data_IF_064562947936
#
_entry.id   IF_064562947936
#
_cell.length_a   1.000
_cell.length_b   1.000
_cell.length_c   1.000
_cell.angle_alpha   90.00
_cell.angle_beta   90.00
_cell.angle_gamma   90.00
#
_symmetry.space_group_name_H-M   'P 1'
#
loop_
_entity.id
_entity.type
_entity.pdbx_description
1 polymer ?
#
# COMPACT_ATOMS: atom_id res chain seq x y z
N UNK A 1 18.97 34.60 56.54
CA UNK A 1 18.39 33.41 55.35
C UNK A 1 19.16 32.27 55.80
N UNK A 2 17.82 31.37 56.51
CA UNK A 2 18.30 30.15 56.60
C UNK A 2 17.75 29.24 55.36
N UNK A 3 19.44 28.72 54.84
CA UNK A 3 19.41 27.98 53.55
C UNK A 3 19.16 26.73 54.25
N UNK A 4 17.79 25.95 53.47
CA UNK A 4 17.48 24.51 54.01
C UNK A 4 18.61 23.32 53.69
N UNK A 5 19.60 22.82 54.13
CA UNK A 5 20.18 21.81 53.63
C UNK A 5 19.39 20.70 52.96
N UNK A 6 18.21 20.33 53.51
CA UNK A 6 17.28 19.44 53.06
C UNK A 6 16.63 19.75 51.82
N UNK A 7 16.68 20.79 51.06
CA UNK A 7 16.26 21.11 50.14
C UNK A 7 17.45 21.17 48.71
N UNK A 8 18.79 21.11 49.22
CA UNK A 8 19.84 21.17 48.64
C UNK A 8 20.10 19.58 48.25
N UNK A 9 19.41 18.71 49.55
CA UNK A 9 19.83 17.47 49.15
C UNK A 9 18.71 16.78 48.90
N UNK A 10 17.67 17.34 48.43
CA UNK A 10 16.60 16.72 47.50
C UNK A 10 16.41 17.48 46.40
N UNK A 11 17.32 18.04 46.12
CA UNK A 11 16.91 19.16 44.66
C UNK A 11 17.22 18.12 43.40
N UNK A 12 18.45 17.17 43.27
CA UNK A 12 18.61 16.64 42.11
C UNK A 12 16.51 15.65 42.23
N UNK A 13 16.12 15.51 43.12
CA UNK A 13 15.20 14.09 43.47
C UNK A 13 13.97 15.12 42.85
N UNK A 14 13.76 16.51 43.20
CA UNK A 14 12.54 17.32 42.62
C UNK A 14 12.78 17.77 41.21
N UNK A 15 14.35 18.25 40.54
CA UNK A 15 14.46 18.18 39.07
C UNK A 15 14.17 17.26 38.29
N UNK A 16 13.99 15.94 38.76
CA UNK A 16 13.89 14.63 38.46
C UNK A 16 12.13 14.08 38.09
N UNK A 17 11.76 14.53 39.57
CA UNK A 17 10.38 14.25 39.42
C UNK A 17 9.21 15.74 38.39
N UNK A 18 10.05 16.36 38.37
CA UNK A 18 9.71 18.18 37.88
C UNK A 18 9.37 17.60 35.94
N UNK A 19 11.04 17.20 35.85
CA UNK A 19 10.96 16.59 34.29
C UNK A 19 10.17 15.74 34.05
N UNK A 20 10.56 14.50 34.93
CA UNK A 20 9.55 13.33 34.51
C UNK A 20 7.76 13.73 34.45
N UNK A 21 7.36 13.99 35.17
CA UNK A 21 5.74 15.17 35.37
C UNK A 21 5.79 15.53 34.03
N UNK A 22 6.30 16.67 33.99
CA UNK A 22 6.38 17.52 32.48
C UNK A 22 6.41 16.83 31.05
N UNK A 23 7.35 15.89 31.41
CA UNK A 23 7.72 15.19 30.09
C UNK A 23 6.42 14.22 29.90
N UNK A 24 5.99 13.18 30.83
CA UNK A 24 4.99 12.21 30.84
C UNK A 24 3.81 12.91 30.15
N UNK A 25 3.41 14.17 30.76
CA UNK A 25 1.79 14.94 30.66
C UNK A 25 2.21 15.30 29.12
N UNK A 26 3.37 15.90 28.73
CA UNK A 26 3.47 16.21 27.26
C UNK A 26 3.39 15.02 26.09
N UNK A 27 4.53 14.02 26.92
CA UNK A 27 4.48 12.71 25.99
C UNK A 27 2.88 12.26 25.56
N UNK A 28 2.09 12.22 26.74
CA UNK A 28 0.77 11.51 26.42
C UNK A 28 0.16 12.09 25.49
N UNK A 29 -0.16 13.75 25.76
CA UNK A 29 -1.02 14.34 25.18
C UNK A 29 -0.11 14.27 23.24
N UNK A 30 0.88 14.29 23.36
CA UNK A 30 1.42 14.30 21.89
C UNK A 30 1.50 13.06 20.99
N UNK A 31 1.48 11.92 22.42
CA UNK A 31 1.10 10.74 21.40
C UNK A 31 -0.41 10.35 21.19
N UNK A 32 -0.96 11.26 21.71
CA UNK A 32 -2.55 10.77 21.49
C UNK A 32 -2.90 11.64 20.60
N UNK A 33 -2.52 12.94 19.83
CA UNK A 33 -2.56 13.58 18.78
C UNK A 33 -1.79 12.91 17.63
N UNK A 34 -0.83 12.62 17.82
CA UNK A 34 -0.25 11.86 16.53
C UNK A 34 -0.67 10.58 16.64
N UNK A 35 -0.80 9.41 17.06
CA UNK A 35 -1.94 8.34 17.12
C UNK A 35 -3.30 8.26 16.31
N UNK A 36 -3.71 9.62 16.71
CA UNK A 36 -5.22 9.88 16.03
C UNK A 36 -4.78 10.48 14.46
N UNK A 37 -3.91 11.09 14.31
CA UNK A 37 -3.60 11.42 13.06
C UNK A 37 -3.05 10.24 12.28
N UNK A 38 -2.06 9.33 12.53
CA UNK A 38 -1.53 8.15 12.18
C UNK A 38 -2.61 7.71 11.76
N UNK A 39 -3.75 6.99 12.85
CA UNK A 39 -4.99 6.22 12.81
C UNK A 39 -5.84 6.60 11.74
N UNK A 40 -6.11 7.85 11.23
CA UNK A 40 -7.19 8.37 10.53
C UNK A 40 -6.47 8.28 8.98
N UNK A 41 -4.99 8.59 8.90
CA UNK A 41 -4.11 8.08 7.63
C UNK A 41 -4.02 7.31 7.18
N UNK A 42 -3.92 5.96 8.20
CA UNK A 42 -3.64 4.73 7.62
C UNK A 42 -5.11 3.82 7.82
N UNK A 43 -6.03 4.47 8.60
CA UNK A 43 -7.28 4.11 8.15
C UNK A 43 -7.87 4.55 6.25
N UNK A 44 -7.80 5.78 6.13
CA UNK A 44 -8.17 6.18 4.55
C UNK A 44 -7.64 5.67 3.67
N UNK A 45 -5.72 5.04 3.61
CA UNK A 45 -5.24 4.28 2.89
C UNK A 45 -5.84 3.06 2.65
N UNK A 46 -6.16 2.32 4.22
CA UNK A 46 -6.55 1.21 3.72
C UNK A 46 -8.04 1.12 3.26
N UNK A 47 -8.98 1.91 3.54
CA UNK A 47 -10.62 1.97 2.90
C UNK A 47 -10.53 2.39 1.34
N UNK A 48 -9.75 3.22 1.15
CA UNK A 48 -9.63 3.28 -0.45
C UNK A 48 -9.23 2.30 -0.80
N UNK A 49 -8.49 1.05 -0.49
CA UNK A 49 -8.13 -0.33 -1.34
C UNK A 49 -9.33 -1.12 -1.60
N UNK A 50 -9.87 -1.17 0.08
CA UNK A 50 -11.28 -2.17 0.05
C UNK A 50 -12.30 -1.59 -0.97
N UNK A 51 -12.89 -0.41 -0.72
CA UNK A 51 -13.32 0.70 -1.25
C UNK A 51 -13.43 0.26 -2.91
N UNK A 52 -11.91 -0.05 -3.94
CA UNK A 52 -11.47 -0.28 -5.10
C UNK A 52 -12.18 -1.83 -5.03
N UNK A 53 -11.78 -2.88 -4.33
CA UNK A 53 -12.30 -4.14 -4.42
C UNK A 53 -13.72 -4.19 -4.10
N UNK A 54 -14.44 -3.49 -3.23
CA UNK A 54 -15.95 -3.76 -3.17
C UNK A 54 -16.61 -3.00 -4.56
N UNK A 55 -16.16 -2.20 -5.08
CA UNK A 55 -16.80 -1.58 -6.86
C UNK A 55 -16.41 -2.88 -7.67
N UNK A 56 -14.88 -3.27 -7.25
CA UNK A 56 -14.70 -4.33 -8.47
C UNK A 56 -15.81 -5.60 -8.19
N UNK A 57 -15.58 -5.98 -7.59
CA UNK A 57 -16.74 -6.92 -6.91
C UNK A 57 -17.93 -6.84 -7.40
N UNK A 58 -18.39 -5.82 -6.82
CA UNK A 58 -19.77 -5.24 -7.71
C UNK A 58 -20.39 -5.41 -9.04
N UNK A 59 -19.07 -5.19 -9.62
CA UNK A 59 -19.93 -4.54 -11.00
C UNK A 59 -19.69 -6.57 -11.97
N UNK A 60 -18.75 -6.91 -11.23
CA UNK A 60 -18.56 -8.36 -12.15
C UNK A 60 -19.65 -9.30 -11.12
N UNK A 61 -20.62 -8.95 -9.89
CA UNK A 61 -21.74 -9.63 -9.56
C UNK A 61 -23.01 -9.16 -10.35
N UNK A 62 -23.01 -8.03 -10.39
CA UNK A 62 -23.92 -7.08 -11.81
C UNK A 62 -23.80 -7.44 -12.98
N UNK A 63 -22.82 -7.76 -13.36
CA UNK A 63 -22.55 -8.03 -14.70
C UNK A 63 -23.03 -9.99 -14.82
N UNK A 64 -22.61 -10.67 -13.86
CA UNK A 64 -23.07 -11.81 -13.99
C UNK A 64 -24.71 -11.82 -13.93
N UNK A 65 -25.18 -10.95 -13.32
CA UNK A 65 -26.92 -11.19 -13.48
C UNK A 65 -27.66 -10.54 -15.02
N UNK A 66 -26.87 -10.56 -15.86
CA UNK A 66 -26.94 -10.14 -17.39
C UNK A 66 -27.40 -11.40 -18.31
N UNK A 67 -28.36 -11.39 -18.80
CA UNK A 67 -28.69 -12.60 -19.67
C UNK A 67 -27.43 -12.61 -21.34
N UNK A 68 -26.94 -13.67 -21.04
CA UNK A 68 -25.68 -14.12 -22.05
C UNK A 68 -24.39 -13.85 -21.55
N UNK A 69 -24.19 -12.83 -19.98
CA UNK A 69 -23.06 -12.78 -19.97
C UNK A 69 -22.22 -13.57 -19.90
N UNK A 70 -21.84 -14.83 -19.47
CA UNK A 70 -20.75 -15.58 -19.83
C UNK A 70 -19.61 -15.42 -18.54
N UNK A 71 -19.78 -15.02 -17.53
CA UNK A 71 -19.36 -14.94 -16.22
C UNK A 71 -19.49 -16.12 -15.43
N UNK A 72 -18.50 -16.73 -15.11
CA UNK A 72 -18.24 -17.75 -14.58
C UNK A 72 -18.85 -17.85 -13.33
N UNK A 73 -19.92 -19.20 -12.77
CA UNK A 73 -20.54 -18.55 -11.57
C UNK A 73 -19.13 -19.10 -9.97
N UNK A 74 -17.94 -18.95 -10.33
CA UNK A 74 -17.10 -19.70 -9.45
C UNK A 74 -16.90 -17.95 -8.86
N UNK A 75 -16.52 -17.03 -9.98
CA UNK A 75 -15.69 -15.71 -9.97
C UNK A 75 -16.95 -15.00 -9.36
N UNK A 76 -18.27 -15.25 -9.36
CA UNK A 76 -19.64 -14.84 -8.84
C UNK A 76 -19.57 -15.20 -7.45
N UNK A 77 -18.84 -16.52 -6.49
CA UNK A 77 -18.88 -16.81 -5.54
C UNK A 77 -17.85 -16.16 -4.45
N UNK A 78 -16.69 -16.10 -5.54
CA UNK A 78 -15.37 -15.18 -5.12
C UNK A 78 -16.10 -13.92 -4.64
N UNK A 79 -17.04 -12.91 -5.80
CA UNK A 79 -16.74 -11.51 -5.55
C UNK A 79 -18.22 -11.15 -4.25
N UNK A 80 -19.06 -12.62 -4.52
CA UNK A 80 -19.79 -12.33 -2.63
C UNK A 80 -19.12 -12.91 -1.68
N UNK A 81 -18.03 -13.50 -1.89
CA UNK A 81 -17.39 -13.71 -0.56
C UNK A 81 -16.40 -12.66 -0.33
N UNK A 82 -16.12 -12.26 -1.07
CA UNK A 82 -14.92 -10.58 -0.94
C UNK A 82 -15.95 -9.35 -0.30
N UNK A 83 -17.23 -9.43 -1.08
CA UNK A 83 -18.21 -8.42 -0.21
C UNK A 83 -18.62 -8.34 1.26
N UNK A 84 -18.62 -9.70 1.46
CA UNK A 84 -19.29 -10.53 2.94
C UNK A 84 -17.69 -10.21 3.39
N UNK A 85 -16.62 -10.41 3.26
CA UNK A 85 -15.37 -9.49 4.31
C UNK A 85 -15.34 -8.37 4.14
N UNK A 86 -15.46 -7.76 3.40
CA UNK A 86 -15.60 -5.78 3.55
C UNK A 86 -16.23 -5.86 4.34
N UNK A 87 -17.26 -6.36 4.25
CA UNK A 87 -19.08 -5.42 4.93
C UNK A 87 -18.62 -5.79 6.60
N UNK A 88 -17.66 -6.89 6.66
CA UNK A 88 -16.95 -7.00 8.73
C UNK A 88 -15.90 -6.59 9.01
N UNK A 89 -15.87 -4.96 7.71
CA UNK A 89 -14.59 -4.33 7.99
C UNK A 89 -15.43 -2.76 8.73
N UNK A 90 -14.50 -2.91 10.33
CA UNK A 90 -14.94 -1.68 11.01
C UNK A 90 -15.17 -0.33 10.18
N UNK A 91 -16.16 0.50 10.14
CA UNK A 91 -16.31 1.79 9.67
C UNK A 91 -16.14 2.71 11.37
N UNK A 92 -16.49 2.18 12.53
CA UNK A 92 -16.11 3.65 13.28
C UNK A 92 -15.13 2.71 14.30
N UNK A 93 -14.43 3.82 14.94
CA UNK A 93 -13.29 3.30 15.97
C UNK A 93 -14.32 3.46 17.55
N UNK A 94 -14.49 2.54 17.95
CA UNK A 94 -15.58 2.48 19.03
C UNK A 94 -14.48 2.96 20.01
N UNK A 95 -14.79 3.54 20.82
CA UNK A 95 -13.97 3.67 22.32
C UNK A 95 -13.54 3.09 22.54
N UNK A 96 -12.26 2.18 23.15
CA UNK A 96 -11.85 1.11 24.18
C UNK A 96 -12.97 1.67 25.72
N UNK A 97 -13.95 1.35 25.79
CA UNK A 97 -14.53 1.03 26.86
C UNK A 97 -13.81 -0.59 27.76
N UNK A 98 -14.04 -0.99 28.85
CA UNK A 98 -14.03 -2.06 29.67
C UNK A 98 -14.63 -3.22 29.23
N UNK A 99 -15.72 -3.15 28.35
CA UNK A 99 -16.56 -4.43 27.94
C UNK A 99 -16.79 -4.39 26.65
N UNK A 100 -15.64 -3.69 26.16
CA UNK A 100 -15.97 -3.76 24.43
C UNK A 100 -16.06 -5.18 23.85
N UNK A 101 -16.64 -5.13 22.91
CA UNK A 101 -16.79 -6.69 21.72
C UNK A 101 -15.56 -7.12 20.97
N UNK A 102 -15.42 -8.31 21.14
CA UNK A 102 -14.10 -8.90 20.54
C UNK A 102 -13.26 -8.00 20.08
N UNK A 103 -12.13 -7.30 19.83
CA UNK A 103 -11.38 -6.45 18.87
C UNK A 103 -11.16 -7.56 17.65
N UNK A 104 -11.90 -6.43 16.12
CA UNK A 104 -11.43 -7.33 15.36
C UNK A 104 -10.28 -7.19 15.38
N UNK A 105 -9.63 -8.04 14.50
CA UNK A 105 -8.66 -8.83 14.19
C UNK A 105 -8.69 -7.94 12.53
N UNK A 106 -7.84 -6.79 12.76
CA UNK A 106 -7.75 -5.52 11.39
C UNK A 106 -7.09 -6.16 10.27
N UNK A 107 -5.69 -6.84 11.18
CA UNK A 107 -4.69 -7.17 9.93
C UNK A 107 -4.95 -8.18 9.43
N UNK A 108 -5.50 -9.06 9.82
CA UNK A 108 -5.72 -10.40 9.23
C UNK A 108 -7.10 -10.48 8.73
N UNK A 109 -8.23 -9.68 9.27
CA UNK A 109 -9.41 -9.25 7.93
C UNK A 109 -8.87 -8.92 5.94
N UNK A 110 -8.30 -7.66 6.87
CA UNK A 110 -7.45 -6.75 5.48
C UNK A 110 -6.77 -7.83 4.72
N UNK A 111 -5.30 -8.82 5.28
CA UNK A 111 -4.79 -9.93 4.59
C UNK A 111 -5.98 -10.77 3.68
N UNK A 112 -6.77 -11.25 4.35
CA UNK A 112 -8.13 -12.30 3.99
C UNK A 112 -8.65 -11.33 2.86
N UNK A 113 -9.12 -10.23 2.80
CA UNK A 113 -9.71 -9.37 1.78
C UNK A 113 -8.84 -9.36 0.71
N UNK A 114 -7.33 -8.90 0.58
CA UNK A 114 -6.37 -8.89 -0.74
C UNK A 114 -6.36 -10.86 -0.84
N UNK A 115 -6.48 -10.99 -0.18
CA UNK A 115 -6.19 -12.96 -0.82
C UNK A 115 -7.62 -13.26 -1.71
N UNK A 116 -8.54 -12.74 -1.30
CA UNK A 116 -9.80 -13.19 -2.05
C UNK A 116 -9.90 -12.25 -3.41
N UNK A 117 -9.45 -11.03 -3.51
CA UNK A 117 -9.50 -10.13 -4.22
C UNK A 117 -8.64 -10.86 -5.20
N UNK A 118 -6.92 -11.48 -5.03
CA UNK A 118 -6.77 -12.22 -5.88
C UNK A 118 -7.19 -13.45 -6.67
N UNK A 119 -7.84 -14.00 -5.65
CA UNK A 119 -8.12 -15.20 -6.34
C UNK A 119 -9.40 -14.38 -6.91
N UNK A 120 -10.65 -13.74 -7.16
CA UNK A 120 -11.13 -13.41 -7.90
C UNK A 120 -10.71 -13.01 -9.42
N UNK A 121 -9.56 -11.96 -9.18
CA UNK A 121 -8.90 -11.67 -10.41
C UNK A 121 -8.40 -12.34 -11.38
N UNK A 122 -7.59 -13.72 -10.73
CA UNK A 122 -7.18 -15.19 -11.06
C UNK A 122 -8.70 -15.87 -12.18
N UNK A 123 -9.88 -16.17 -11.21
CA UNK A 123 -10.94 -16.76 -11.94
C UNK A 123 -11.33 -15.80 -12.99
N UNK A 124 -11.27 -14.25 -13.29
CA UNK A 124 -11.39 -13.61 -14.24
C UNK A 124 -10.58 -13.75 -15.54
N UNK A 125 -9.42 -13.86 -15.13
CA UNK A 125 -8.51 -13.72 -15.90
C UNK A 125 -7.50 -12.71 -15.76
N UNK A 126 -7.99 -11.44 -14.70
CA UNK A 126 -7.30 -10.05 -14.98
C UNK A 126 -6.10 -9.95 -14.01
N UNK A 127 -5.68 -9.38 -14.26
CA UNK A 127 -4.03 -9.33 -13.72
C UNK A 127 -4.96 -7.81 -12.29
N UNK A 128 -4.23 -8.36 -11.46
CA UNK A 128 -4.64 -7.76 -10.08
C UNK A 128 -4.19 -6.51 -9.89
N UNK A 129 -4.61 -5.18 -9.80
CA UNK A 129 -4.43 -3.62 -9.58
C UNK A 129 -4.37 -3.64 -7.83
N UNK A 130 -3.50 -3.06 -7.03
CA UNK A 130 -3.14 -2.80 -5.91
C UNK A 130 -3.27 -0.51 -6.44
N UNK A 131 -4.19 -0.42 -5.61
CA UNK A 131 -4.71 1.18 -5.53
C UNK A 131 -3.74 1.20 -4.31
N UNK A 132 -3.01 2.47 -4.30
CA UNK A 132 -2.40 3.15 -2.95
C UNK A 132 -2.70 4.88 -3.17
N UNK A 133 -3.19 5.13 -2.13
CA UNK A 133 -3.48 7.21 -2.12
C UNK A 133 -2.46 7.96 -2.74
N UNK A 134 -0.89 7.46 -3.04
CA UNK A 134 0.30 7.92 -3.92
C UNK A 134 0.34 7.73 -5.24
N UNK A 135 -0.21 6.65 -5.78
CA UNK A 135 0.21 6.33 -6.72
C UNK A 135 -0.79 6.32 -7.84
N UNK A 136 -0.44 8.09 -8.61
CA UNK A 136 -0.99 8.55 -9.73
C UNK A 136 -0.81 7.46 -10.73
N UNK A 137 -1.57 6.62 -11.66
CA UNK A 137 -2.18 6.05 -12.47
C UNK A 137 -0.96 6.51 -13.66
N UNK A 138 0.59 5.91 -13.76
CA UNK A 138 0.92 6.31 -15.26
C UNK A 138 0.32 5.90 -16.04
N UNK A 139 -0.10 6.43 -17.22
CA UNK A 139 -0.74 5.74 -18.04
C UNK A 139 -0.29 4.64 -18.87
N UNK A 140 -1.15 3.71 -19.12
CA UNK A 140 -0.55 2.46 -19.96
C UNK A 140 -0.62 2.33 -21.73
N UNK A 141 -0.59 3.78 -21.78
CA UNK A 141 -0.42 4.20 -23.46
C UNK A 141 1.34 4.60 -23.68
N UNK A 142 1.73 3.59 -23.77
CA UNK A 142 3.17 3.77 -24.37
C UNK A 142 3.49 2.49 -24.92
N UNK A 143 2.10 2.58 -26.16
CA UNK A 143 2.44 1.31 -27.16
C UNK A 143 3.99 1.57 -27.91
N UNK A 144 4.91 0.44 -27.56
CA UNK A 144 5.85 0.15 -28.55
C UNK A 144 5.89 0.49 -29.54
N UNK A 145 6.64 1.47 -29.98
CA UNK A 145 7.12 2.05 -32.09
C UNK A 145 8.18 1.55 -31.54
N UNK A 146 8.94 0.29 -32.64
CA UNK A 146 9.66 0.04 -32.86
C UNK A 146 10.30 0.91 -34.31
N UNK A 147 11.47 2.04 -34.09
CA UNK A 147 12.16 2.47 -34.88
C UNK A 147 12.90 2.12 -35.90
N UNK A 148 12.50 0.68 -37.00
CA UNK A 148 13.53 0.42 -37.68
C UNK A 148 13.78 1.93 -38.67
N UNK A 149 14.65 2.06 -38.77
CA UNK A 149 15.40 3.06 -39.70
C UNK A 149 16.17 2.47 -40.34
N UNK A 150 15.20 2.03 -41.83
CA UNK A 150 15.53 1.74 -43.00
C UNK A 150 16.28 3.10 -43.84
N UNK A 151 17.78 3.76 -44.07
CA UNK A 151 17.58 4.70 -44.56
C UNK A 151 19.06 3.80 -45.73
N UNK A 152 18.56 3.58 -47.30
CA UNK A 152 19.12 3.37 -48.39
C UNK A 152 20.10 4.26 -48.70
N UNK A 153 21.47 3.63 -49.45
CA UNK A 153 22.07 3.82 -50.32
C UNK A 153 23.61 3.64 -51.13
N UNK A 154 23.00 2.53 -51.72
CA UNK A 154 24.17 2.12 -53.13
C UNK A 154 25.66 1.74 -52.82
N UNK A 155 26.17 0.47 -53.46
CA UNK A 155 26.75 0.48 -53.73
C UNK A 155 28.16 0.98 -54.65
N UNK A 156 29.18 0.17 -54.50
CA UNK A 156 29.76 -0.28 -55.67
C UNK A 156 31.61 -1.07 -55.48
N UNK A 157 31.74 -2.14 -55.43
CA UNK A 157 33.35 -2.70 -55.73
C UNK A 157 34.25 -2.19 -55.63
N UNK A 158 35.44 -2.73 -54.52
CA UNK A 158 36.96 -3.31 -55.35
C UNK A 158 37.57 -3.55 -54.14
N UNK A 159 38.33 -4.36 -54.11
CA UNK A 159 39.09 -4.99 -53.62
C UNK A 159 40.73 -4.58 -54.24
N UNK A 160 41.62 -3.73 -53.67
CA UNK A 160 42.64 -5.05 -53.63
C UNK A 160 43.66 -4.80 -52.06
N UNK A 161 43.93 -5.83 -51.69
CA UNK A 161 45.27 -6.04 -51.07
C UNK A 161 46.44 -4.97 -50.45
N UNK A 162 46.99 -5.23 -49.06
CA UNK A 162 48.11 -5.41 -48.47
C UNK A 162 48.78 -4.93 -47.28
N UNK A 163 49.04 -5.19 -46.45
CA UNK A 163 50.12 -5.21 -46.33
C UNK A 163 50.07 -4.10 -44.58
N UNK A 164 50.93 -5.01 -43.55
CA UNK A 164 51.44 -4.49 -42.27
C UNK A 164 50.43 -4.57 -41.09
N UNK A 165 50.16 -5.08 -39.65
CA UNK A 165 51.20 -6.19 -39.39
C UNK A 165 51.50 -5.26 -38.13
N UNK A 166 51.14 -4.84 -36.76
CA UNK A 166 51.39 -4.85 -35.46
C UNK A 166 50.67 -5.42 -34.54
N UNK A 167 51.21 -6.47 -33.96
CA UNK A 167 50.89 -6.87 -32.03
C UNK A 167 50.24 -6.33 -31.20
N UNK A 168 49.49 -7.07 -30.28
CA UNK A 168 49.89 -6.88 -28.61
C UNK A 168 49.15 -5.59 -28.33
N UNK A 169 48.32 -5.90 -27.37
CA UNK A 169 48.21 -5.76 -25.37
C UNK A 169 46.94 -6.14 -25.30
N UNK A 170 47.18 -6.94 -24.50
CA UNK A 170 46.00 -6.77 -23.01
C UNK A 170 46.43 -6.25 -22.01
N UNK A 171 44.71 -5.16 -21.91
CA UNK A 171 44.37 -5.63 -19.88
C UNK A 171 43.19 -6.54 -20.27
#
# INVERSE_FOLDING_TARGET
MDFDLGDLAHLEESFYKTGYEDGFQHGRIHGLIEGRALGREKGFEMWEELAFYEGFAGIWTRAAGKPGAGVDERAVRHAEQLMLLISKFPMTNPPIAPQAEPQVDIVRLYTQIRSRYKALCSTLGVRPRLVSAGAVPSDPSSSNERDDVQGDTRSSTGDPMAGAGVQSLAF
#
